data_IF_995400491429
#
_entry.id   IF_995400491429
#
_cell.length_a   1.000
_cell.length_b   1.000
_cell.length_c   1.000
_cell.angle_alpha   90.00
_cell.angle_beta   90.00
_cell.angle_gamma   90.00
#
_symmetry.space_group_name_H-M   'P 1'
#
loop_
_entity.id
_entity.type
_entity.pdbx_description
1 polymer ?
#
# COMPACT_ATOMS: atom_id res chain seq x y z
N UNK A 1 -4.60 -10.29 21.06
CA UNK A 1 -4.03 -9.89 21.06
C UNK A 1 -4.41 -8.31 21.56
N UNK A 2 -3.87 -8.04 23.21
CA UNK A 2 -4.16 -6.70 23.95
C UNK A 2 -3.17 -5.68 23.32
N UNK A 3 -1.98 -5.96 22.47
CA UNK A 3 -0.96 -4.85 22.16
C UNK A 3 -0.15 -5.85 21.33
N UNK A 4 0.04 -4.76 20.24
CA UNK A 4 0.97 -4.96 19.28
C UNK A 4 1.91 -5.65 19.66
N UNK A 5 2.72 -6.48 19.09
CA UNK A 5 4.04 -6.81 19.14
C UNK A 5 5.15 -5.92 18.87
N UNK A 6 4.55 -5.18 17.50
CA UNK A 6 5.44 -4.31 16.74
C UNK A 6 6.04 -3.08 17.61
N UNK A 7 4.87 -2.49 17.75
CA UNK A 7 4.76 -0.86 18.45
C UNK A 7 4.10 -0.71 19.22
N UNK A 8 4.07 -1.57 20.43
CA UNK A 8 3.04 -1.62 21.46
C UNK A 8 1.97 -1.10 21.90
N UNK A 9 1.14 -0.62 20.44
CA UNK A 9 -0.10 -0.38 20.31
C UNK A 9 -1.16 -0.68 21.10
N UNK A 10 -2.33 0.00 21.72
CA UNK A 10 -3.00 -1.37 21.76
C UNK A 10 -4.41 -1.93 21.16
N UNK A 11 -4.29 -3.20 20.40
CA UNK A 11 -5.29 -4.13 19.56
C UNK A 11 -6.85 -4.17 19.59
N UNK A 12 -7.37 -3.19 18.94
CA UNK A 12 -8.78 -2.51 18.94
C UNK A 12 -9.62 -3.09 17.51
N UNK A 13 -11.02 -3.26 17.71
CA UNK A 13 -11.78 -3.33 16.31
C UNK A 13 -11.51 -2.45 15.64
N UNK A 14 -11.29 -2.46 14.40
CA UNK A 14 -10.94 -1.59 13.60
C UNK A 14 -12.15 -1.80 12.08
N UNK A 15 -12.75 -3.18 11.79
CA UNK A 15 -13.39 -3.35 11.06
C UNK A 15 -15.06 -3.37 11.12
N UNK A 16 -15.74 -2.77 11.93
CA UNK A 16 -17.05 -2.80 13.16
C UNK A 16 -17.75 -2.20 11.69
N UNK A 17 -17.09 -1.64 10.87
CA UNK A 17 -18.38 -0.80 9.98
C UNK A 17 -17.91 -1.59 8.93
N UNK A 18 -17.28 -2.31 8.71
CA UNK A 18 -17.40 -3.75 7.46
C UNK A 18 -18.54 -4.44 7.69
N UNK A 19 -18.72 -4.70 8.19
CA UNK A 19 -20.10 -5.54 8.36
C UNK A 19 -21.31 -4.93 8.41
N UNK A 20 -21.78 -6.00 6.85
CA UNK A 20 -23.22 -5.59 7.07
C UNK A 20 -23.98 -5.64 7.53
N UNK A 21 -24.39 -7.10 8.89
CA UNK A 21 -25.09 -7.09 9.54
C UNK A 21 -25.66 -5.59 10.49
N UNK A 22 -24.59 -4.65 10.41
CA UNK A 22 -24.69 -3.36 10.73
C UNK A 22 -25.95 -2.64 10.18
N UNK A 23 -26.11 -2.88 9.37
CA UNK A 23 -27.32 -1.86 8.31
C UNK A 23 -29.02 -2.50 8.56
N UNK A 24 -29.76 -2.20 9.31
CA UNK A 24 -30.91 -2.33 9.74
C UNK A 24 -32.00 -3.01 8.67
N UNK A 25 -32.96 -3.69 8.04
CA UNK A 25 -33.65 -3.85 7.09
C UNK A 25 -33.01 -4.60 5.58
N UNK A 26 -31.75 -5.23 6.21
CA UNK A 26 -31.27 -6.46 5.02
C UNK A 26 -32.01 -7.66 5.09
N UNK A 27 -33.15 -7.68 5.31
CA UNK A 27 -34.15 -8.79 5.76
C UNK A 27 -34.22 -9.57 6.85
N UNK A 28 -34.72 -10.68 6.66
CA UNK A 28 -34.38 -11.80 7.10
C UNK A 28 -33.00 -12.52 6.92
N UNK A 29 -32.81 -12.15 6.38
CA UNK A 29 -30.89 -12.21 6.00
C UNK A 29 -30.02 -11.94 6.30
N UNK A 30 -29.78 -11.77 7.96
CA UNK A 30 -28.46 -11.72 8.68
C UNK A 30 -27.25 -12.62 8.23
N UNK A 31 -26.27 -12.01 7.85
CA UNK A 31 -25.05 -12.96 7.62
C UNK A 31 -24.71 -13.68 8.11
N UNK A 32 -24.49 -15.33 8.59
CA UNK A 32 -23.37 -15.75 9.60
C UNK A 32 -22.23 -15.75 9.42
N UNK A 33 -21.56 -15.54 10.22
CA UNK A 33 -19.55 -15.46 9.73
C UNK A 33 -19.33 -16.83 10.25
N UNK A 34 -18.47 -17.31 9.30
CA UNK A 34 -17.72 -18.83 10.13
C UNK A 34 -16.99 -18.19 10.92
N UNK A 35 -17.46 -19.20 11.91
CA UNK A 35 -16.29 -18.89 13.51
C UNK A 35 -15.31 -19.77 14.30
N UNK A 36 -14.60 -19.66 14.70
CA UNK A 36 -13.79 -20.49 15.03
C UNK A 36 -14.77 -21.13 16.58
N UNK A 37 -15.22 -20.41 17.09
CA UNK A 37 -15.86 -20.41 18.38
C UNK A 37 -16.66 -21.35 18.51
N UNK A 38 -17.99 -21.59 17.11
CA UNK A 38 -18.80 -22.71 16.68
C UNK A 38 -18.88 -23.08 15.60
N UNK A 39 -18.06 -24.13 15.51
CA UNK A 39 -18.21 -24.72 13.98
C UNK A 39 -19.33 -24.99 13.34
N UNK A 40 -19.85 -25.64 14.36
CA UNK A 40 -21.66 -26.57 14.16
C UNK A 40 -22.37 -25.63 13.48
N UNK A 41 -22.39 -24.30 14.19
CA UNK A 41 -23.61 -23.43 13.84
C UNK A 41 -23.52 -22.40 12.34
N UNK A 42 -21.99 -22.67 12.19
CA UNK A 42 -21.60 -20.95 11.11
C UNK A 42 -21.23 -21.57 9.98
N UNK A 43 -21.46 -22.73 9.42
CA UNK A 43 -20.75 -23.55 8.41
C UNK A 43 -22.43 -22.79 7.27
N UNK A 44 -21.57 -22.22 6.26
CA UNK A 44 -22.94 -21.77 5.05
C UNK A 44 -23.46 -23.02 5.11
N UNK A 45 -24.94 -22.96 4.69
CA UNK A 45 -25.60 -24.06 4.17
C UNK A 45 -26.03 -24.00 2.14
N UNK A 46 -25.78 -22.34 1.82
CA UNK A 46 -25.76 -21.82 0.36
C UNK A 46 -24.42 -21.40 0.01
N UNK A 47 -24.28 -21.52 -1.49
CA UNK A 47 -23.54 -21.23 -1.89
C UNK A 47 -23.53 -19.43 -1.89
N UNK A 48 -24.48 -18.59 -2.11
CA UNK A 48 -24.38 -17.34 -2.15
C UNK A 48 -25.89 -17.04 -1.43
N UNK A 49 -25.68 -15.69 -0.77
CA UNK A 49 -26.28 -15.04 -0.02
C UNK A 49 -26.95 -13.91 0.01
N UNK A 50 -27.93 -13.81 -0.52
CA UNK A 50 -28.52 -12.48 -1.19
C UNK A 50 -28.84 -11.28 -0.10
N UNK A 51 -28.11 -9.99 -0.29
CA UNK A 51 -28.73 -9.17 0.61
C UNK A 51 -28.84 -7.47 0.00
N UNK A 52 -29.94 -6.80 0.15
CA UNK A 52 -30.50 -6.18 -0.30
C UNK A 52 -30.04 -4.57 0.37
N UNK A 53 -29.30 -3.70 -0.62
CA UNK A 53 -28.75 -2.18 -0.29
C UNK A 53 -29.86 -1.55 -0.12
N UNK A 54 -29.31 -0.98 0.97
CA UNK A 54 -30.13 -0.18 2.06
C UNK A 54 -30.30 1.37 1.40
N UNK A 55 -31.00 2.39 1.70
CA UNK A 55 -30.65 3.80 1.93
C UNK A 55 -29.78 4.13 2.27
N UNK A 56 -29.37 4.12 4.00
CA UNK A 56 -28.35 3.95 4.05
C UNK A 56 -26.80 3.82 3.91
N UNK A 57 -26.70 2.60 3.34
CA UNK A 57 -25.81 1.77 2.29
C UNK A 57 -25.10 3.12 1.14
N UNK A 58 -26.27 3.22 0.56
CA UNK A 58 -25.96 4.24 -1.09
C UNK A 58 -25.85 5.63 0.14
N UNK A 59 -26.02 6.15 0.71
CA UNK A 59 -25.93 7.50 1.49
C UNK A 59 -24.14 7.33 1.70
N UNK A 60 -24.25 6.31 2.57
CA UNK A 60 -22.87 6.15 3.12
C UNK A 60 -21.78 5.96 2.22
N UNK A 61 -21.82 5.32 0.40
CA UNK A 61 -21.12 5.15 -0.90
C UNK A 61 -21.16 6.64 -1.13
N UNK A 62 -22.09 7.46 -0.91
CA UNK A 62 -21.95 8.54 -1.25
C UNK A 62 -21.28 9.83 -0.75
N UNK A 63 -20.95 9.27 0.67
CA UNK A 63 -20.41 10.50 1.41
C UNK A 63 -18.93 10.72 1.22
N UNK A 64 -18.50 11.96 0.81
CA UNK A 64 -17.64 12.50 1.05
C UNK A 64 -17.74 13.27 2.08
N UNK A 65 -16.25 12.74 3.19
CA UNK A 65 -16.23 13.79 4.49
C UNK A 65 -15.44 14.90 4.51
N UNK A 66 -16.13 15.42 4.85
CA UNK A 66 -16.10 16.93 4.85
C UNK A 66 -14.20 17.00 5.16
N UNK A 67 -13.73 18.22 5.18
CA UNK A 67 -12.22 18.58 5.41
C UNK A 67 -12.65 18.71 6.87
N UNK A 68 -11.58 18.19 7.71
CA UNK A 68 -12.00 18.67 9.46
C UNK A 68 -12.16 20.20 9.92
N UNK A 69 -12.83 20.71 10.73
CA UNK A 69 -12.68 22.08 10.75
C UNK A 69 -11.02 22.81 11.56
N UNK A 70 -10.48 23.06 11.01
CA UNK A 70 -9.24 23.58 11.00
C UNK A 70 -8.56 24.71 11.96
N UNK A 71 -8.24 24.01 13.35
CA UNK A 71 -7.19 24.61 13.77
C UNK A 71 -5.94 24.42 14.39
N UNK A 72 -5.56 23.62 12.89
CA UNK A 72 -4.16 22.76 13.16
C UNK A 72 -3.24 24.09 12.19
N UNK A 73 -2.57 24.10 13.23
CA UNK A 73 -1.25 25.10 12.45
C UNK A 73 -0.56 24.55 11.03
N UNK A 74 -0.34 25.75 10.17
CA UNK A 74 -0.30 25.35 9.02
C UNK A 74 1.65 24.69 8.90
N UNK A 75 1.72 24.15 8.29
CA UNK A 75 3.54 24.07 8.44
C UNK A 75 3.85 24.99 7.69
N UNK A 76 5.20 25.36 7.94
CA UNK A 76 6.37 26.48 7.03
C UNK A 76 6.29 25.59 5.06
N UNK A 77 6.82 26.52 4.34
CA UNK A 77 6.67 26.18 2.62
C UNK A 77 8.07 26.80 2.64
N UNK A 78 9.01 26.28 1.49
CA UNK A 78 9.98 27.23 0.49
C UNK A 78 10.94 27.89 1.59
N UNK A 79 11.60 27.74 2.74
CA UNK A 79 12.54 27.71 3.51
C UNK A 79 13.68 27.67 2.55
N UNK A 80 14.71 28.18 2.79
CA UNK A 80 16.29 27.78 2.65
C UNK A 80 17.13 27.76 3.89
N UNK A 81 16.93 25.96 3.86
CA UNK A 81 17.97 25.26 4.75
C UNK A 81 18.81 24.59 4.54
N UNK A 82 19.14 24.84 3.73
CA UNK A 82 20.40 24.36 2.93
C UNK A 82 20.31 22.85 2.73
N UNK A 83 19.15 22.24 3.08
CA UNK A 83 19.40 20.67 2.96
C UNK A 83 19.19 19.97 1.80
N UNK A 84 19.59 18.67 1.62
CA UNK A 84 19.74 17.92 0.45
C UNK A 84 19.08 16.79 1.04
N UNK A 85 18.24 16.10 -0.18
CA UNK A 85 17.98 14.53 0.21
C UNK A 85 18.67 13.36 0.90
N UNK A 86 19.89 13.48 -0.23
CA UNK A 86 20.79 12.98 0.07
C UNK A 86 21.77 13.57 1.52
N UNK A 87 21.95 14.36 1.75
CA UNK A 87 22.95 14.69 3.46
C UNK A 87 21.58 13.52 4.49
N UNK A 88 20.61 13.65 4.30
CA UNK A 88 19.51 12.70 5.40
C UNK A 88 19.48 10.89 4.77
N UNK A 89 20.20 10.60 3.63
CA UNK A 89 20.66 9.37 4.17
C UNK A 89 21.19 8.67 4.92
N UNK A 90 20.75 7.68 5.71
CA UNK A 90 21.46 6.68 6.60
C UNK A 90 23.30 6.11 5.72
N UNK A 91 23.98 6.08 6.27
CA UNK A 91 25.25 5.33 5.70
C UNK A 91 25.50 4.11 6.84
N UNK A 92 26.99 3.79 6.36
CA UNK A 92 27.53 2.22 7.42
C UNK A 92 27.81 3.10 9.12
N UNK A 93 28.03 4.65 9.04
CA UNK A 93 28.72 5.23 10.07
C UNK A 93 27.32 6.24 10.98
N UNK A 94 26.45 6.24 10.09
CA UNK A 94 25.40 7.33 10.74
C UNK A 94 23.94 6.84 10.62
N UNK A 95 23.50 6.11 11.04
CA UNK A 95 21.66 6.14 11.10
C UNK A 95 20.45 7.18 10.94
N UNK A 96 19.57 7.79 10.57
CA UNK A 96 19.53 8.85 10.49
C UNK A 96 17.57 8.06 10.75
N UNK A 97 17.20 8.27 11.69
CA UNK A 97 15.78 7.44 12.12
C UNK A 97 14.66 8.24 11.33
N UNK A 98 13.81 8.04 11.32
CA UNK A 98 12.63 7.90 10.35
C UNK A 98 11.72 9.62 11.52
N UNK A 99 11.94 9.57 12.80
CA UNK A 99 11.58 10.66 13.55
C UNK A 99 12.46 11.78 13.89
N UNK A 100 13.80 11.69 13.08
CA UNK A 100 14.65 12.75 13.41
C UNK A 100 14.55 14.07 13.06
N UNK A 101 14.59 14.95 13.59
CA UNK A 101 14.18 16.53 13.60
C UNK A 101 14.70 17.08 12.53
N UNK A 102 16.01 16.61 11.89
CA UNK A 102 16.22 17.24 10.25
C UNK A 102 15.17 16.82 8.91
N UNK A 103 14.49 15.74 9.29
CA UNK A 103 13.12 15.52 8.43
C UNK A 103 12.67 16.92 8.55
N UNK A 104 12.24 17.65 9.25
CA UNK A 104 10.99 18.86 9.61
C UNK A 104 11.80 19.74 8.51
N UNK A 105 13.24 20.32 8.95
CA UNK A 105 13.89 21.12 8.10
C UNK A 105 14.40 20.89 6.82
N UNK A 106 13.66 19.62 6.43
CA UNK A 106 13.90 19.65 4.89
C UNK A 106 12.68 19.29 4.14
N UNK A 107 11.33 19.18 5.11
CA UNK A 107 10.59 19.42 4.57
C UNK A 107 9.59 20.68 4.19
N UNK A 108 10.45 21.43 5.44
CA UNK A 108 10.04 23.26 4.72
C UNK A 108 10.76 23.83 3.77
N UNK A 109 11.96 22.98 3.48
CA UNK A 109 12.07 23.52 2.00
C UNK A 109 11.08 23.38 0.84
N UNK A 110 10.63 22.29 0.48
CA UNK A 110 9.71 22.22 0.04
C UNK A 110 8.47 23.36 -0.42
N UNK A 111 7.97 23.42 -1.52
CA UNK A 111 6.65 24.40 -1.68
C UNK A 111 5.62 23.45 -1.91
N UNK A 112 4.57 24.32 -1.50
CA UNK A 112 3.11 23.46 -1.68
C UNK A 112 2.60 22.84 -2.75
N UNK A 113 3.54 23.61 -3.91
CA UNK A 113 3.48 23.01 -5.26
C UNK A 113 3.70 21.65 -5.52
N UNK A 114 4.96 21.78 -4.74
CA UNK A 114 6.10 20.48 -5.15
C UNK A 114 5.16 19.28 -4.33
N UNK A 115 5.01 19.45 -3.22
CA UNK A 115 4.12 18.44 -2.16
C UNK A 115 2.77 18.00 -3.49
N UNK A 116 2.00 18.82 -3.56
CA UNK A 116 1.06 18.74 -4.58
C UNK A 116 1.20 17.86 -6.04
N UNK A 117 2.65 17.99 -6.21
CA UNK A 117 3.27 16.87 -7.67
C UNK A 117 3.16 15.80 -7.23
N UNK A 118 4.39 16.05 -6.47
CA UNK A 118 4.80 14.96 -5.29
C UNK A 118 3.34 13.49 -5.23
N UNK A 119 2.57 13.70 -4.43
CA UNK A 119 1.24 13.71 -4.23
C UNK A 119 0.39 12.93 -4.86
N UNK A 120 0.39 13.80 -6.43
CA UNK A 120 -0.95 12.87 -7.34
C UNK A 120 -0.25 12.86 -8.70
N UNK A 121 0.86 13.23 -8.91
CA UNK A 121 1.44 12.94 -10.18
C UNK A 121 2.49 11.16 -10.13
N UNK A 122 2.09 10.44 -9.28
CA UNK A 122 3.15 9.45 -9.16
C UNK A 122 2.77 8.32 -10.33
N UNK A 123 2.48 8.80 -11.65
CA UNK A 123 2.15 7.41 -12.74
C UNK A 123 3.33 7.19 -12.91
N UNK A 124 3.42 5.69 -12.44
CA UNK A 124 5.01 4.81 -13.09
C UNK A 124 6.46 5.78 -12.61
N UNK A 125 6.00 5.90 -11.43
CA UNK A 125 7.45 7.01 -10.84
C UNK A 125 6.61 7.80 -9.13
N UNK A 126 7.48 8.06 -8.76
CA UNK A 126 7.46 9.44 -7.72
C UNK A 126 8.41 10.67 -8.35
N UNK A 127 7.81 11.91 -8.19
CA UNK A 127 8.23 13.00 -9.23
C UNK A 127 9.73 13.25 -8.36
N UNK A 128 10.38 14.06 -9.12
CA UNK A 128 11.15 14.77 -8.70
C UNK A 128 10.95 16.37 -7.66
N UNK A 129 11.65 16.18 -7.28
CA UNK A 129 11.82 17.28 -6.19
C UNK A 129 13.17 18.21 -5.89
N UNK A 130 13.06 19.40 -6.67
CA UNK A 130 14.03 20.10 -7.23
C UNK A 130 14.71 21.36 -5.71
N UNK A 131 13.63 21.33 -5.29
CA UNK A 131 13.96 22.50 -3.38
C UNK A 131 14.71 21.51 -2.75
N UNK A 132 14.58 19.76 -2.44
CA UNK A 132 15.28 19.05 -1.65
C UNK A 132 16.26 18.14 -2.13
N UNK A 133 16.48 18.26 -3.80
CA UNK A 133 17.26 17.92 -4.24
C UNK A 133 17.06 16.06 -4.58
N UNK A 134 15.55 15.85 -4.47
CA UNK A 134 14.84 14.02 -4.52
C UNK A 134 15.05 13.99 -6.41
N UNK A 135 15.42 12.34 -6.54
CA UNK A 135 15.19 12.24 -7.98
C UNK A 135 14.07 11.50 -8.22
N UNK A 136 13.82 11.76 -9.45
CA UNK A 136 12.46 10.80 -9.81
C UNK A 136 12.73 9.52 -9.76
N UNK A 137 11.88 8.67 -9.70
CA UNK A 137 11.93 7.24 -9.10
C UNK A 137 11.22 6.66 -10.44
N UNK A 138 11.75 5.53 -11.06
CA UNK A 138 11.10 4.99 -12.27
C UNK A 138 10.13 3.34 -11.78
N UNK A 139 8.69 3.10 -12.10
CA UNK A 139 8.37 1.88 -11.50
C UNK A 139 7.74 1.25 -12.43
N UNK A 140 7.63 0.16 -12.55
CA UNK A 140 6.61 -0.47 -13.27
C UNK A 140 5.74 -2.02 -13.04
N UNK A 141 4.61 -2.42 -13.36
CA UNK A 141 4.34 -3.52 -13.33
C UNK A 141 4.80 -4.79 -13.53
N UNK A 142 4.83 -6.02 -12.47
CA UNK A 142 5.34 -7.36 -12.97
C UNK A 142 5.77 -8.15 -11.23
N UNK A 143 4.95 -8.53 -10.83
CA UNK A 143 5.19 -9.53 -9.97
C UNK A 143 5.96 -11.19 -10.13
N UNK A 144 6.11 -11.29 -11.55
CA UNK A 144 6.65 -12.00 -12.13
C UNK A 144 7.43 -11.86 -13.05
N UNK A 145 8.09 -10.93 -13.17
CA UNK A 145 8.94 -10.67 -14.43
C UNK A 145 8.61 -9.04 -14.67
N UNK A 146 9.05 -7.79 -15.05
CA UNK A 146 9.21 -6.41 -15.38
C UNK A 146 8.12 -7.21 -16.94
N UNK A 147 6.74 -6.08 -16.33
CA UNK A 147 5.84 -6.37 -17.16
C UNK A 147 5.92 -4.81 -18.63
N UNK A 148 5.35 -5.36 -20.04
CA UNK A 148 5.96 -3.99 -21.20
C UNK A 148 6.75 -4.10 -21.36
N UNK A 149 7.91 -4.69 -21.17
CA UNK A 149 9.32 -4.48 -21.39
C UNK A 149 9.96 -5.87 -22.35
N UNK A 150 10.73 -5.39 -23.58
CA UNK A 150 11.28 -6.75 -23.97
C UNK A 150 12.55 -7.57 -23.83
N UNK A 151 12.82 -6.99 -22.43
CA UNK A 151 14.24 -6.96 -21.92
C UNK A 151 13.94 -7.73 -20.70
N UNK A 152 14.50 -8.65 -19.77
CA UNK A 152 14.18 -9.59 -18.52
C UNK A 152 13.61 -10.62 -18.92
N UNK A 153 12.98 -11.61 -17.10
CA UNK A 153 13.21 -12.83 -17.42
C UNK A 153 11.21 -12.82 -17.28
N UNK A 154 10.67 -13.63 -17.99
CA UNK A 154 9.40 -13.85 -17.88
C UNK A 154 9.14 -15.19 -16.64
N UNK A 155 9.20 -14.77 -15.73
CA UNK A 155 9.18 -16.06 -14.45
C UNK A 155 7.86 -16.93 -14.24
N UNK A 156 7.64 -18.07 -13.88
CA UNK A 156 6.11 -18.51 -13.48
C UNK A 156 5.78 -17.62 -12.64
N UNK A 157 4.20 -18.04 -12.39
CA UNK A 157 3.64 -17.20 -11.28
C UNK A 157 3.70 -17.50 -9.88
N UNK A 158 3.05 -16.64 -9.21
CA UNK A 158 3.81 -16.72 -7.68
C UNK A 158 3.18 -17.92 -7.08
N UNK A 159 1.76 -18.38 -8.00
CA UNK A 159 1.42 -19.88 -6.86
C UNK A 159 1.83 -20.70 -7.40
N UNK A 160 2.51 -20.85 -8.46
CA UNK A 160 4.06 -22.13 -8.79
C UNK A 160 4.95 -21.73 -8.26
N UNK A 161 5.44 -20.66 -7.49
CA UNK A 161 6.88 -20.31 -6.43
C UNK A 161 6.08 -20.48 -4.88
N UNK A 162 5.01 -20.36 -4.56
CA UNK A 162 4.50 -21.15 -3.38
C UNK A 162 3.77 -22.44 -3.21
N UNK A 163 4.06 -22.77 -4.68
CA UNK A 163 4.00 -24.55 -4.32
C UNK A 163 4.94 -25.37 -4.12
N UNK A 164 6.43 -24.38 -4.43
CA UNK A 164 7.54 -24.53 -3.93
C UNK A 164 7.65 -24.82 -2.19
N UNK A 165 7.11 -24.56 -1.51
CA UNK A 165 7.45 -24.03 -0.11
C UNK A 165 8.66 -23.81 -0.21
N UNK A 166 9.23 -23.20 -0.92
CA UNK A 166 11.27 -23.24 -1.17
C UNK A 166 11.26 -21.48 -0.36
N UNK A 167 11.29 -21.01 0.18
CA UNK A 167 11.56 -19.67 0.61
C UNK A 167 13.31 -18.76 0.46
N UNK A 168 13.88 -19.65 0.21
CA UNK A 168 14.80 -19.44 -0.35
C UNK A 168 15.03 -19.04 -2.22
N UNK A 169 14.25 -20.20 -2.82
CA UNK A 169 14.02 -19.89 -4.79
C UNK A 169 13.01 -18.81 -4.42
N UNK A 170 11.78 -18.11 -3.85
CA UNK A 170 11.10 -17.15 -3.81
C UNK A 170 12.14 -16.14 -3.25
N UNK A 171 12.93 -15.68 -2.32
CA UNK A 171 14.19 -14.85 -2.52
C UNK A 171 15.10 -14.28 -3.88
N UNK A 172 15.31 -15.59 -4.17
CA UNK A 172 15.72 -15.44 -5.37
C UNK A 172 15.11 -15.22 -7.06
N UNK A 173 13.56 -15.36 -6.78
CA UNK A 173 13.29 -14.91 -8.07
C UNK A 173 13.06 -13.30 -7.34
N UNK A 174 12.82 -12.88 -6.34
CA UNK A 174 12.80 -11.52 -5.53
C UNK A 174 14.30 -10.63 -6.21
N UNK A 175 15.37 -11.21 -5.87
CA UNK A 175 16.48 -11.00 -6.43
C UNK A 175 16.50 -10.66 -7.90
N UNK A 176 16.19 -11.38 -8.83
CA UNK A 176 16.33 -11.99 -9.98
C UNK A 176 15.42 -10.50 -11.15
N UNK A 177 14.10 -10.49 -9.99
CA UNK A 177 13.28 -9.72 -10.60
C UNK A 177 13.64 -7.91 -10.56
N UNK A 178 14.47 -7.95 -9.54
CA UNK A 178 15.02 -6.74 -9.13
C UNK A 178 16.21 -6.44 -10.48
N UNK A 179 17.22 -7.48 -10.49
CA UNK A 179 18.37 -6.84 -11.31
C UNK A 179 17.60 -7.02 -13.10
N UNK A 180 16.86 -7.56 -13.18
CA UNK A 180 16.12 -7.18 -14.62
C UNK A 180 15.20 -5.62 -14.14
N UNK A 181 14.68 -5.69 -13.42
CA UNK A 181 14.11 -4.45 -13.41
C UNK A 181 15.15 -2.91 -13.45
N UNK A 182 16.50 -3.11 -12.36
CA UNK A 182 17.67 -1.83 -12.47
C UNK A 182 18.10 -2.25 -14.07
N UNK A 183 18.18 -3.12 -14.73
CA UNK A 183 18.79 -3.24 -15.87
C UNK A 183 18.11 -2.61 -17.13
N UNK A 184 16.41 -2.26 -16.41
CA UNK A 184 15.31 -1.72 -17.44
C UNK A 184 15.76 -0.10 -16.90
N UNK A 185 16.21 0.05 -15.89
CA UNK A 185 16.16 1.69 -15.37
C UNK A 185 15.14 1.81 -14.68
N UNK A 186 14.61 0.60 -13.61
CA UNK A 186 13.57 0.91 -12.53
C UNK A 186 13.84 0.85 -11.57
N UNK A 187 13.62 1.44 -10.19
CA UNK A 187 13.69 1.76 -9.01
C UNK A 187 12.45 1.09 -8.06
N UNK A 188 11.81 0.78 -8.83
CA UNK A 188 10.25 0.23 -8.31
C UNK A 188 9.64 -0.89 -8.69
N UNK A 189 8.90 -1.50 -8.04
CA UNK A 189 7.65 -2.38 -8.94
C UNK A 189 6.80 -2.55 -8.08
N UNK A 190 5.34 -2.18 -9.32
CA UNK A 190 4.00 -3.01 -8.24
C UNK A 190 3.75 -4.48 -8.41
N UNK A 191 4.70 -4.99 -7.04
CA UNK A 191 4.65 -6.53 -6.79
C UNK A 191 4.78 -6.32 -5.17
N UNK A 192 5.02 -8.12 -4.53
CA UNK A 192 4.16 -8.69 -4.97
C UNK A 192 2.38 -9.28 -5.00
N UNK A 193 2.27 -9.53 -5.60
CA UNK A 193 0.42 -9.83 -5.34
C UNK A 193 0.13 -10.50 -4.13
N UNK A 194 -0.56 -10.29 -2.88
CA UNK A 194 -1.01 -11.17 -1.59
C UNK A 194 -2.24 -11.05 -1.42
N UNK A 195 -3.03 -10.77 -2.57
CA UNK A 195 -4.46 -11.60 -1.94
C UNK A 195 -4.66 -12.94 -1.92
N UNK A 196 -5.50 -13.26 -1.12
CA UNK A 196 -5.87 -14.51 -1.16
C UNK A 196 -6.93 -15.24 -2.19
N UNK A 197 -6.42 -16.57 -2.64
CA UNK A 197 -7.01 -16.97 -3.37
C UNK A 197 -8.64 -17.56 -3.25
N UNK A 198 -9.38 -16.75 -2.38
CA UNK A 198 -10.13 -16.75 -2.36
C UNK A 198 -11.70 -17.83 -3.15
N UNK A 199 -11.73 -17.52 -4.55
CA UNK A 199 -12.16 -18.80 -5.41
C UNK A 199 -11.49 -18.71 -6.76
N UNK A 200 -11.48 -20.21 -7.12
CA UNK A 200 -10.77 -20.25 -8.29
C UNK A 200 -11.11 -19.26 -9.27
N UNK A 201 -12.18 -18.33 -9.44
CA UNK A 201 -12.58 -18.14 -10.56
C UNK A 201 -12.24 -16.33 -10.30
N UNK A 202 -11.73 -16.17 -9.59
CA UNK A 202 -11.15 -14.79 -9.23
C UNK A 202 -10.16 -14.79 -10.88
N UNK A 203 -10.24 -13.49 -11.72
CA UNK A 203 -9.18 -13.36 -12.61
C UNK A 203 -8.02 -12.97 -12.51
N UNK A 204 -7.59 -12.58 -11.23
CA UNK A 204 -6.07 -12.42 -10.98
C UNK A 204 -5.63 -13.57 -10.11
N UNK A 205 -5.95 -14.49 -9.56
CA UNK A 205 -5.35 -15.44 -8.98
C UNK A 205 -3.87 -16.71 -9.30
N UNK A 206 -3.58 -15.72 -10.92
CA UNK A 206 -2.29 -16.17 -11.29
C UNK A 206 -0.76 -15.44 -10.70
N UNK A 207 -1.34 -14.11 -10.49
CA UNK A 207 -0.55 -13.16 -9.67
C UNK A 207 -0.19 -13.35 -8.11
N UNK A 208 -1.38 -13.78 -7.57
CA UNK A 208 -1.40 -14.62 -6.03
C UNK A 208 -0.62 -15.62 -5.66
N UNK A 209 -0.11 -15.94 -4.72
CA UNK A 209 0.48 -16.97 -4.06
C UNK A 209 -0.73 -18.08 -3.48
N UNK A 210 -1.53 -18.13 -2.84
CA UNK A 210 -2.33 -19.07 -2.29
C UNK A 210 -3.75 -18.82 -1.55
N UNK A 211 -4.22 -19.65 -1.37
CA UNK A 211 -5.81 -19.26 -0.35
C UNK A 211 -5.24 -19.73 1.04
N UNK A 212 -4.22 -20.07 1.38
CA UNK A 212 -3.48 -19.76 2.84
C UNK A 212 -2.65 -18.60 3.17
N UNK A 213 -2.99 -17.94 3.94
CA UNK A 213 -2.22 -17.05 4.58
C UNK A 213 -1.32 -16.89 5.23
N UNK A 214 -0.93 -17.69 5.78
CA UNK A 214 0.54 -17.83 6.37
C UNK A 214 1.50 -18.02 4.65
N UNK A 215 0.92 -19.40 3.98
CA UNK A 215 1.98 -19.57 3.09
C UNK A 215 2.25 -17.94 2.24
N UNK A 216 1.16 -17.66 1.71
CA UNK A 216 1.26 -16.26 0.98
C UNK A 216 1.49 -15.61 1.84
N UNK A 217 1.40 -14.76 3.51
CA UNK A 217 2.70 -14.15 3.55
C UNK A 217 4.20 -14.17 4.06
N UNK A 218 4.63 -15.71 4.11
CA UNK A 218 5.64 -16.32 3.97
C UNK A 218 6.42 -16.01 2.53
N UNK A 219 6.03 -16.04 1.60
CA UNK A 219 6.50 -16.13 0.22
C UNK A 219 6.44 -14.68 -0.11
N UNK A 220 6.03 -13.47 0.04
CA UNK A 220 5.47 -12.04 -0.27
C UNK A 220 6.51 -11.67 0.65
N UNK A 221 7.06 -11.85 1.73
CA UNK A 221 8.14 -11.37 2.89
C UNK A 221 9.64 -11.41 2.49
N UNK A 222 9.64 -12.89 1.83
CA UNK A 222 10.79 -13.24 1.12
C UNK A 222 10.64 -12.75 -0.28
N UNK A 223 9.93 -12.57 -1.26
CA UNK A 223 10.43 -11.98 -2.39
C UNK A 223 10.47 -10.12 -2.12
N UNK A 224 9.48 -9.91 -1.26
CA UNK A 224 10.22 -8.45 -0.46
C UNK A 224 11.82 -8.65 -0.43
N UNK A 225 12.05 -9.26 0.49
CA UNK A 225 13.45 -9.14 0.86
C UNK A 225 14.48 -9.34 -0.26
N UNK A 226 14.13 -9.95 -1.51
CA UNK A 226 15.21 -9.79 -2.37
C UNK A 226 15.03 -8.98 -3.25
N UNK A 227 13.87 -7.84 -3.80
CA UNK A 227 13.66 -6.76 -4.27
C UNK A 227 14.41 -5.64 -3.52
N UNK A 228 14.20 -5.72 -2.29
CA UNK A 228 15.00 -4.67 -1.84
C UNK A 228 16.04 -4.49 -1.02
N UNK A 229 16.84 -5.82 -1.65
CA UNK A 229 18.42 -6.30 -1.14
C UNK A 229 19.12 -5.68 -2.16
N UNK A 230 18.53 -5.13 -3.35
CA UNK A 230 19.40 -4.21 -4.84
C UNK A 230 18.58 -3.01 -4.66
N UNK A 231 18.04 -2.71 -3.70
CA UNK A 231 17.11 -1.14 -3.72
C UNK A 231 15.91 -0.67 -4.96
N UNK A 232 15.15 -2.04 -5.25
CA UNK A 232 14.44 -1.91 -5.99
C UNK A 232 12.77 -2.12 -5.19
N UNK A 233 12.24 -1.04 -4.59
CA UNK A 233 10.92 -0.90 -3.84
C UNK A 233 9.74 -1.65 -4.14
N UNK A 234 9.43 -3.02 -3.72
CA UNK A 234 8.09 -3.26 -3.96
C UNK A 234 6.97 -2.72 -3.24
N UNK A 235 6.16 -2.26 -3.87
CA UNK A 235 4.57 -1.89 -3.74
C UNK A 235 3.52 -2.94 -3.83
N UNK A 236 3.74 -3.58 -2.58
CA UNK A 236 2.99 -4.67 -2.26
C UNK A 236 1.78 -4.86 -2.67
N UNK A 237 0.46 -5.20 -3.22
CA UNK A 237 -0.33 -5.43 -3.70
C UNK A 237 -1.70 -6.43 -3.67
N UNK A 238 -3.02 -5.66 -3.87
CA UNK A 238 -3.65 -4.59 -3.63
C UNK A 238 -4.36 -4.69 -2.37
N UNK A 239 -3.85 -3.46 -1.53
CA UNK A 239 -4.51 -3.60 -0.34
C UNK A 239 -5.52 -2.66 0.24
N UNK A 240 -6.79 -3.17 0.22
CA UNK A 240 -7.19 -4.88 0.52
C UNK A 240 -8.31 -5.12 -0.22
N UNK A 241 -8.33 -6.95 0.44
CA UNK A 241 -9.70 -7.13 -0.39
C UNK A 241 -9.72 -7.33 -1.53
N UNK A 242 -9.23 -7.26 -2.76
CA UNK A 242 -9.18 -7.09 -4.03
C UNK A 242 -9.35 -8.93 -3.95
N UNK A 243 -9.78 -9.88 -3.93
CA UNK A 243 -10.27 -11.46 -3.89
C UNK A 243 -11.33 -11.52 -5.13
N UNK A 244 -11.74 -10.65 -5.72
CA UNK A 244 -12.59 -10.16 -6.82
C UNK A 244 -13.03 -9.17 -7.86
N UNK A 245 -12.31 -9.92 -9.43
CA UNK A 245 -12.18 -8.74 -10.31
C UNK A 245 -13.12 -8.28 -10.92
N UNK A 246 -14.45 -9.45 -10.77
CA UNK A 246 -15.69 -8.71 -11.13
C UNK A 246 -15.99 -7.35 -10.66
N UNK A 247 -15.98 -6.17 -11.56
CA UNK A 247 -16.92 -5.05 -10.99
C UNK A 247 -15.61 -4.63 -9.78
N UNK A 248 -14.20 -4.95 -10.35
CA UNK A 248 -13.81 -4.38 -9.02
C UNK A 248 -13.98 -2.50 -8.29
N UNK A 249 -14.02 -1.62 -9.27
CA UNK A 249 -14.02 -0.25 -9.42
C UNK A 249 -15.07 -0.02 -8.42
N UNK A 250 -14.59 -0.42 -7.24
CA UNK A 250 -15.61 0.32 -6.01
C UNK A 250 -16.35 -0.83 -5.14
N UNK A 251 -15.99 -2.19 -5.72
CA UNK A 251 -17.26 -3.30 -5.26
C UNK A 251 -16.82 -2.95 -3.51
N UNK A 252 -17.52 -3.07 -2.96
CA UNK A 252 -17.88 -3.17 -1.19
C UNK A 252 -17.44 -4.66 -0.51
N UNK A 253 -16.27 -4.93 0.10
CA UNK A 253 -16.59 -6.42 0.17
C UNK A 253 -16.24 -6.07 1.82
N UNK A 254 -17.52 -7.13 2.44
CA UNK A 254 -17.84 -7.37 3.88
C UNK A 254 -17.19 -8.53 4.55
N UNK A 255 -17.22 -8.40 5.43
CA UNK A 255 -16.56 -9.20 6.63
C UNK A 255 -16.52 -8.52 7.83
N UNK A 256 -16.22 -9.82 8.98
CA UNK A 256 -15.80 -9.51 10.39
C UNK A 256 -14.60 -8.95 10.66
N UNK A 257 -14.37 -8.69 12.06
CA UNK A 257 -12.54 -8.43 12.34
C UNK A 257 -11.81 -9.52 12.03
N UNK A 258 -12.28 -10.91 12.50
CA UNK A 258 -11.60 -11.98 12.70
C UNK A 258 -10.95 -12.40 11.08
N UNK A 259 -12.24 -12.65 10.04
CA UNK A 259 -11.27 -13.07 8.53
C UNK A 259 -10.78 -11.52 7.96
N UNK A 260 -10.72 -10.31 8.65
CA UNK A 260 -10.20 -8.94 8.40
C UNK A 260 -8.58 -9.95 8.62
N UNK A 261 -8.51 -9.90 9.78
CA UNK A 261 -6.97 -10.01 10.17
C UNK A 261 -6.84 -11.30 10.14
N UNK A 262 -7.75 -12.68 10.18
CA UNK A 262 -6.63 -13.47 9.86
C UNK A 262 -6.54 -14.32 8.82
N UNK A 263 -6.82 -13.78 8.12
CA UNK A 263 -7.14 -14.25 6.67
C UNK A 263 -7.07 -13.33 5.13
N UNK A 264 -7.43 -12.28 5.24
CA UNK A 264 -7.57 -11.07 4.41
C UNK A 264 -5.99 -10.32 4.48
N UNK A 265 -5.83 -9.67 5.47
CA UNK A 265 -4.81 -8.85 6.01
C UNK A 265 -3.42 -9.45 6.30
N UNK A 266 -3.13 -10.88 7.04
CA UNK A 266 -1.87 -11.13 7.31
C UNK A 266 -1.16 -11.08 6.27
N UNK A 267 -1.18 -11.65 5.20
CA UNK A 267 -0.14 -11.61 4.50
C UNK A 267 0.36 -10.24 3.84
N UNK A 268 -0.10 -9.14 3.91
CA UNK A 268 0.10 -7.49 4.45
C UNK A 268 0.74 -7.39 5.70
N UNK A 269 0.79 -8.09 6.64
CA UNK A 269 1.44 -8.04 7.65
C UNK A 269 2.88 -8.42 8.08
N UNK A 270 2.90 -9.25 7.40
CA UNK A 270 4.12 -10.68 6.87
C UNK A 270 4.77 -9.90 5.82
N UNK A 271 4.22 -8.97 4.86
CA UNK A 271 5.12 -8.29 3.56
C UNK A 271 6.01 -7.09 3.88
N UNK A 272 4.55 -6.10 5.05
CA UNK A 272 5.05 -4.82 5.34
C UNK A 272 5.76 -4.60 7.02
N UNK A 273 5.70 -5.25 7.95
CA UNK A 273 6.03 -5.26 9.32
C UNK A 273 7.44 -5.28 9.35
N UNK A 274 8.06 -4.34 10.04
CA UNK A 274 9.64 -4.59 10.19
C UNK A 274 9.84 -5.41 10.49
N UNK A 275 9.34 -6.29 11.06
CA UNK A 275 9.96 -8.25 11.62
C UNK A 275 10.12 -8.76 11.06
N UNK A 276 9.29 -8.75 9.39
CA UNK A 276 9.43 -10.05 8.71
C UNK A 276 9.81 -9.33 7.22
N UNK A 277 8.82 -8.84 6.66
CA UNK A 277 9.03 -8.28 4.87
C UNK A 277 9.61 -7.07 5.19
N UNK A 278 9.66 -6.12 6.26
CA UNK A 278 10.04 -4.76 5.90
C UNK A 278 9.90 -3.81 4.31
N UNK A 279 8.60 -4.22 3.53
CA UNK A 279 8.20 -3.39 2.39
C UNK A 279 8.57 -1.97 2.80
N UNK A 280 8.80 -1.54 2.00
CA UNK A 280 8.92 0.21 1.42
C UNK A 280 7.71 0.98 1.10
N UNK A 281 7.28 0.18 0.32
CA UNK A 281 5.49 0.32 0.09
C UNK A 281 4.83 -0.56 -0.31
N UNK A 282 3.43 -0.40 -0.10
CA UNK A 282 2.28 -1.04 -0.44
C UNK A 282 1.13 -0.24 -1.26
N UNK A 283 0.55 -0.67 -2.39
CA UNK A 283 -0.58 -0.14 -3.12
C UNK A 283 -1.96 -0.87 -2.38
N UNK A 284 -2.68 0.77 -2.39
CA UNK A 284 -4.32 -0.26 -2.15
C UNK A 284 -4.77 -0.14 -3.49
N UNK A 285 -5.97 -1.43 -3.16
CA UNK A 285 -6.96 -1.93 -4.04
C UNK A 285 -8.21 -0.73 -4.62
N UNK A 286 -8.43 -1.12 -5.56
CA UNK A 286 -9.75 -0.41 -6.31
C UNK A 286 -11.21 -0.71 -5.32
N UNK A 287 -10.97 -1.83 -4.57
CA UNK A 287 -12.16 -1.78 -3.53
C UNK A 287 -12.52 -0.98 -2.89
N UNK A 288 -13.60 -1.20 -1.58
CA UNK A 288 -13.87 -0.80 -0.75
C UNK A 288 -14.28 -2.18 0.40
N UNK A 289 -13.47 -1.53 1.56
CA UNK A 289 -13.93 -2.05 2.89
C UNK A 289 -15.23 -1.52 2.84
N UNK A 290 -16.71 -2.45 2.96
CA UNK A 290 -18.02 -1.67 3.34
C UNK A 290 -17.85 -1.10 2.20
N UNK A 291 -18.55 0.27 2.98
CA UNK A 291 -18.76 1.02 2.17
C UNK A 291 -17.45 2.68 1.96
N UNK A 292 -16.23 2.19 2.73
CA UNK A 292 -15.07 3.40 1.93
C UNK A 292 -14.15 2.19 1.68
N UNK A 293 -13.64 3.05 0.17
CA UNK A 293 -12.19 3.41 -0.53
C UNK A 293 -11.17 2.79 0.19
N UNK A 294 -10.56 1.39 0.30
CA UNK A 294 -9.37 1.33 1.29
C UNK A 294 -8.35 2.03 1.28
N UNK A 295 -8.09 2.61 -0.01
CA UNK A 295 -7.38 3.91 -0.23
C UNK A 295 -8.14 5.28 0.45
N UNK A 296 -8.93 5.41 1.06
CA UNK A 296 -9.75 6.60 2.06
C UNK A 296 -9.95 5.86 3.39
N UNK A 297 -9.15 4.52 3.88
CA UNK A 297 -9.96 4.03 5.33
C UNK A 297 -8.68 3.99 6.50
N UNK A 298 -8.75 5.22 7.42
CA UNK A 298 -8.08 5.28 8.57
C UNK A 298 -7.80 4.14 9.01
N UNK A 299 -9.05 3.70 9.75
CA UNK A 299 -8.98 2.26 10.45
C UNK A 299 -7.95 1.27 10.32
N UNK A 300 -7.95 1.24 8.66
CA UNK A 300 -7.05 0.73 7.91
C UNK A 300 -5.13 0.75 7.72
N UNK A 301 -5.63 1.90 7.21
CA UNK A 301 -4.62 2.76 6.88
C UNK A 301 -3.66 2.98 7.72
N UNK A 302 -3.96 3.91 8.50
CA UNK A 302 -3.97 4.64 9.83
C UNK A 302 -3.64 3.47 11.15
N UNK A 303 -4.71 3.24 11.83
CA UNK A 303 -4.41 1.97 12.67
C UNK A 303 -4.25 0.90 12.47
N UNK A 304 -4.02 0.06 11.85
CA UNK A 304 -4.22 -1.17 11.43
C UNK A 304 -2.08 -0.95 11.01
N UNK A 305 -2.09 -0.77 9.31
CA UNK A 305 -1.15 -0.84 8.99
C UNK A 305 -0.04 0.38 9.66
N UNK A 306 -0.10 1.28 9.76
CA UNK A 306 1.14 2.43 10.80
C UNK A 306 0.96 2.09 11.77
N UNK A 307 -0.09 1.91 12.53
CA UNK A 307 -0.37 2.17 14.03
C UNK A 307 0.46 0.50 14.85
N UNK A 308 -0.67 -0.41 14.08
CA UNK A 308 -0.49 -1.50 14.71
C UNK A 308 0.44 -2.36 14.36
N UNK A 309 1.10 -2.15 12.73
CA UNK A 309 2.33 -2.98 12.04
C UNK A 309 3.43 -2.14 11.99
N UNK A 310 3.37 -1.03 12.62
CA UNK A 310 4.64 -0.14 12.41
C UNK A 310 5.50 0.13 10.93
N UNK A 311 4.62 0.18 9.72
CA UNK A 311 4.60 0.81 8.68
C UNK A 311 5.34 1.69 8.22
N UNK A 312 6.26 2.64 8.25
CA UNK A 312 7.45 3.33 7.93
C UNK A 312 6.99 4.03 6.35
N UNK A 313 6.64 3.35 5.53
CA UNK A 313 6.87 3.41 3.96
C UNK A 313 5.77 4.05 3.47
N UNK A 314 5.70 4.06 2.09
CA UNK A 314 4.84 5.16 1.39
C UNK A 314 3.70 3.81 0.75
N UNK A 315 2.52 5.01 1.07
CA UNK A 315 0.97 3.88 0.62
C UNK A 315 0.77 4.42 -0.85
N UNK A 316 0.77 4.03 -2.01
CA UNK A 316 0.42 4.47 -3.69
C UNK A 316 -0.84 3.87 -3.98
N UNK A 317 -1.71 4.64 -4.79
CA UNK A 317 -2.91 3.89 -4.90
C UNK A 317 -2.92 3.26 -5.99
N UNK A 318 -4.02 2.05 -6.46
CA UNK A 318 -3.97 1.37 -7.75
C UNK A 318 -4.08 2.42 -8.88
N UNK A 319 -4.14 2.53 -9.90
CA UNK A 319 -4.41 3.53 -11.40
C UNK A 319 -6.04 4.38 -11.13
N UNK A 320 -5.78 5.54 -9.88
CA UNK A 320 -6.83 6.53 -9.65
C UNK A 320 -7.78 7.23 -11.17
N UNK A 321 -6.46 6.98 -11.78
CA UNK A 321 -7.41 7.91 -13.57
C UNK A 321 -8.10 6.93 -13.94
N UNK A 322 -8.50 4.94 -13.68
CA UNK A 322 -9.30 4.76 -14.46
C UNK A 322 -10.46 5.21 -14.58
N UNK A 323 -11.21 4.55 -15.46
CA UNK A 323 -12.80 4.51 -15.77
C UNK A 323 -13.56 3.77 -14.88
N UNK A 324 -14.02 4.85 -13.96
CA UNK A 324 -15.44 5.09 -13.24
C UNK A 324 -14.68 4.83 -11.65
N UNK A 325 -13.36 5.05 -11.10
CA UNK A 325 -12.40 5.08 -9.70
C UNK A 325 -12.61 6.80 -9.51
N UNK A 326 -13.97 7.20 -9.98
CA UNK A 326 -14.58 8.55 -9.28
C UNK A 326 -14.26 8.70 -7.95
N UNK A 327 -14.57 7.91 -7.09
CA UNK A 327 -14.45 8.21 -5.43
C UNK A 327 -13.01 7.95 -5.20
N UNK A 328 -12.18 7.56 -5.60
CA UNK A 328 -10.77 7.47 -5.85
C UNK A 328 -10.45 9.30 -5.44
N UNK A 329 -10.71 10.33 -4.34
CA UNK A 329 -10.42 11.38 -4.68
C UNK A 329 -9.43 11.85 -3.88
N UNK A 330 -8.61 12.81 -4.46
CA UNK A 330 -7.15 13.68 -3.70
C UNK A 330 -7.84 13.63 -2.14
N UNK A 331 -9.14 14.11 -1.85
CA UNK A 331 -9.06 15.13 -0.51
C UNK A 331 -9.01 13.81 0.29
N UNK A 332 -10.02 12.74 0.06
CA UNK A 332 -10.55 11.38 1.09
C UNK A 332 -9.05 10.75 1.05
N UNK A 333 -8.47 10.68 0.26
CA UNK A 333 -7.43 9.70 -0.29
C UNK A 333 -6.06 9.98 1.53
N UNK A 334 -5.73 11.32 0.91
CA UNK A 334 -4.58 11.88 1.50
C UNK A 334 -4.64 11.90 3.05
N UNK A 335 -6.28 12.49 3.14
CA UNK A 335 -6.42 13.16 4.53
C UNK A 335 -6.46 11.49 5.52
N UNK A 336 -7.34 10.26 4.85
CA UNK A 336 -7.14 9.07 6.08
C UNK A 336 -6.48 8.48 5.33
N UNK A 337 -4.86 8.42 4.90
CA UNK A 337 -3.63 7.91 4.94
C UNK A 337 -3.03 7.26 3.42
N UNK A 338 -3.63 7.90 2.44
CA UNK A 338 -2.67 7.90 1.24
C UNK A 338 -1.79 7.97 0.92
N UNK A 339 -0.55 8.20 0.56
CA UNK A 339 0.80 8.85 0.40
C UNK A 339 0.94 9.39 -0.99
N UNK A 340 0.19 8.72 -1.83
CA UNK A 340 0.62 9.45 -3.31
C UNK A 340 -0.71 8.22 -4.50
N UNK A 341 -0.92 9.42 -5.27
CA UNK A 341 -1.93 8.39 -6.13
C UNK A 341 -1.05 8.10 -7.84
N UNK A 342 -1.48 6.74 -7.85
CA UNK A 342 -0.91 6.24 -9.20
C UNK A 342 -1.97 7.27 -10.48
N UNK A 343 -1.58 8.58 -11.07
CA UNK A 343 -2.43 9.21 -11.60
C UNK A 343 -1.41 10.43 -12.01
N UNK A 344 -2.53 11.07 -13.11
CA UNK A 344 -1.58 12.12 -13.85
C UNK A 344 -1.76 13.68 -13.37
N UNK A 345 -2.06 13.94 -12.01
CA UNK A 345 -2.23 14.85 -10.83
C UNK A 345 -0.96 16.22 -11.36
N UNK A 346 -1.30 17.42 -11.07
CA UNK A 346 -0.01 18.40 -11.17
C UNK A 346 -0.04 19.23 -10.35
N UNK A 347 0.78 20.02 -10.14
CA UNK A 347 0.93 21.67 -8.95
C UNK A 347 -0.23 21.51 -8.62
N UNK A 348 -1.09 22.06 -9.34
CA UNK A 348 -2.17 22.22 -8.87
C UNK A 348 -3.33 21.56 -8.20
N UNK A 349 -3.43 20.05 -8.64
CA UNK A 349 -4.20 19.11 -7.93
C UNK A 349 -5.03 19.53 -6.86
N UNK A 350 -3.94 20.30 -5.39
CA UNK A 350 -4.68 20.29 -4.33
C UNK A 350 -4.88 21.80 -3.87
N UNK A 351 -4.75 22.62 -4.94
CA UNK A 351 -4.92 24.21 -4.38
C UNK A 351 -6.03 24.27 -3.53
N UNK A 352 -7.13 23.76 -4.01
CA UNK A 352 -8.42 24.01 -3.52
C UNK A 352 -8.16 24.05 -1.81
N UNK A 353 -7.19 22.87 -1.16
CA UNK A 353 -6.82 22.26 -0.15
C UNK A 353 -5.73 23.09 0.69
N UNK A 354 -5.15 24.52 -0.44
CA UNK A 354 -3.66 25.40 0.56
C UNK A 354 -3.78 25.92 1.89
N UNK A 355 -5.13 26.08 2.28
CA UNK A 355 -4.96 26.96 3.63
C UNK A 355 -5.79 26.16 4.50
N UNK A 356 -5.79 24.54 4.27
CA UNK A 356 -6.35 23.77 5.40
C UNK A 356 -5.32 23.24 6.14
N UNK A 357 -4.84 23.50 7.73
CA UNK A 357 -3.87 23.27 8.08
C UNK A 357 -3.34 21.72 8.32
N UNK A 358 -4.97 21.12 8.52
CA UNK A 358 -4.91 19.35 8.58
C UNK A 358 -5.30 19.19 7.25
N UNK A 359 -4.68 19.47 6.35
CA UNK A 359 -4.81 18.39 5.05
C UNK A 359 -3.27 19.22 4.53
N UNK A 360 -2.82 20.13 4.69
CA UNK A 360 -1.69 20.10 4.38
C UNK A 360 -0.53 19.53 5.59
N UNK A 361 -1.01 19.66 6.98
CA UNK A 361 -0.23 18.37 7.99
C UNK A 361 0.30 16.98 6.97
N UNK A 362 -1.18 16.11 6.66
CA UNK A 362 -0.96 15.16 5.72
C UNK A 362 0.09 14.96 4.68
N UNK A 363 -0.47 15.95 3.57
CA UNK A 363 0.86 16.35 2.48
C UNK A 363 1.84 16.01 3.41
N UNK A 364 2.20 16.97 4.59
CA UNK A 364 3.34 16.72 4.73
C UNK A 364 3.88 15.29 5.37
N UNK A 365 3.28 14.64 6.45
CA UNK A 365 3.83 13.47 6.78
C UNK A 365 3.76 12.47 5.21
N UNK A 366 2.87 12.64 4.10
CA UNK A 366 2.89 11.59 3.19
C UNK A 366 4.20 11.93 2.49
N UNK A 367 4.84 13.42 2.15
CA UNK A 367 5.75 13.68 1.70
C UNK A 367 7.02 13.43 2.47
N UNK A 368 6.91 13.26 3.54
CA UNK A 368 7.88 13.07 4.52
C UNK A 368 8.31 11.26 3.96
N UNK A 369 7.36 10.46 4.41
CA UNK A 369 7.68 9.09 3.92
C UNK A 369 7.82 8.63 2.68
N UNK A 370 7.57 9.36 1.55
CA UNK A 370 8.19 9.22 0.19
C UNK A 370 9.65 9.55 -0.05
N UNK A 371 9.97 10.38 0.60
CA UNK A 371 11.32 11.16 0.68
C UNK A 371 11.93 10.05 1.77
N UNK A 372 11.85 9.57 2.48
CA UNK A 372 12.45 8.60 3.62
C UNK A 372 12.49 7.31 2.96
N UNK A 373 11.52 6.69 2.19
CA UNK A 373 11.87 5.46 1.84
C UNK A 373 12.67 5.75 0.40
N UNK A 374 12.94 6.82 -0.26
CA UNK A 374 13.69 7.07 -1.40
C UNK A 374 14.94 7.57 -1.04
N UNK A 375 15.26 7.96 0.00
CA UNK A 375 16.75 8.54 0.95
C UNK A 375 17.05 7.25 1.15
N UNK A 376 16.99 6.23 1.71
CA UNK A 376 17.18 5.02 2.69
C UNK A 376 17.46 4.23 1.76
N UNK A 377 15.99 3.71 1.15
CA UNK A 377 15.75 2.38 0.59
C UNK A 377 15.90 2.19 -1.26
N UNK A 378 16.05 3.03 -1.99
CA UNK A 378 15.79 3.32 -3.39
C UNK A 378 17.32 3.29 -3.90
N UNK A 379 17.02 2.53 -5.31
CA UNK A 379 18.69 2.34 -5.99
C UNK A 379 18.71 3.85 -6.73
N UNK A 380 17.48 4.80 -6.95
CA UNK A 380 17.09 5.61 -7.68
C UNK A 380 18.34 6.84 -6.37
N UNK A 381 18.72 6.77 -5.39
CA UNK A 381 19.68 7.89 -4.60
C UNK A 381 20.57 7.20 -4.27
N UNK A 382 21.17 5.85 -4.17
CA UNK A 382 22.36 5.06 -4.36
C UNK A 382 22.87 4.79 -5.49
N UNK A 383 22.56 5.01 -6.48
CA UNK A 383 23.08 4.90 -8.10
C UNK A 383 22.55 3.19 -8.56
N UNK A 384 22.68 3.20 -9.67
CA UNK A 384 21.81 2.23 -10.31
C UNK A 384 23.24 1.27 -10.71
N UNK A 385 24.00 0.98 -9.28
CA UNK A 385 24.76 -0.43 -9.70
C UNK A 385 24.18 -1.29 -10.05
N UNK A 386 24.30 -2.01 -11.09
CA UNK A 386 24.20 -3.57 -11.69
C UNK A 386 25.10 -3.94 -11.58
N UNK A 387 25.45 -4.67 -10.75
CA UNK A 387 26.47 -5.64 -10.75
C UNK A 387 26.42 -6.66 -12.13
N UNK A 388 27.37 -6.58 -12.78
CA UNK A 388 27.50 -7.07 -14.40
C UNK A 388 27.62 -8.98 -14.40
N UNK A 389 27.34 -8.98 -12.91
CA UNK A 389 27.45 -10.78 -12.91
C UNK A 389 26.15 -11.67 -12.11
N UNK A 390 24.77 -11.78 -12.72
CA UNK A 390 24.13 -12.88 -11.70
C UNK A 390 25.16 -14.12 -11.38
N UNK A 391 25.52 -14.47 -10.50
CA UNK A 391 26.16 -15.76 -10.35
C UNK A 391 24.93 -16.70 -11.29
N UNK A 392 25.03 -17.35 -12.12
CA UNK A 392 23.92 -18.46 -12.57
C UNK A 392 24.78 -19.88 -12.19
N UNK A 393 25.80 -19.98 -11.68
CA UNK A 393 26.62 -20.93 -11.36
C UNK A 393 25.17 -22.19 -10.71
N UNK A 394 24.73 -22.92 -10.91
CA UNK A 394 24.06 -24.16 -10.03
C UNK A 394 24.55 -25.06 -9.21
#
# INVERSE_FOLDING_TARGET
>A
YAVSSQTGTEITNQFDDVDINRYEGSGDNEITYVSRKDWEGTWPKEAVTLSVATEQMAEDLTSNKALPEDGSEMPEYGKDNGLTLAALRSTEDETIAYDDERWDALLDQMTFEEQSNLLTSAQMNTAAVASVGKPATAENDGPTGVANTTTGTSLPSEGIWASTYNTELIARAGDAIAEDALAAGLTGMYACGVNIHRTPFDGRSHEYFSEDPVLTGIAAMNEVQGMQKKGVIPAVKHLAFNEEETNRNGIGIWLNEQEAREIMLLPFEYALSPKYGNSHSVMTSFNRAGTRWTGANDNLLLNVVRGEWGFDGYNITDMASSNGAYYMTYQDGILYGTDCFLGSGTADSLKDFKDNGAYAQRMRDASHRILYTVANYSAAMNGLGVEDTVDVSM
#
